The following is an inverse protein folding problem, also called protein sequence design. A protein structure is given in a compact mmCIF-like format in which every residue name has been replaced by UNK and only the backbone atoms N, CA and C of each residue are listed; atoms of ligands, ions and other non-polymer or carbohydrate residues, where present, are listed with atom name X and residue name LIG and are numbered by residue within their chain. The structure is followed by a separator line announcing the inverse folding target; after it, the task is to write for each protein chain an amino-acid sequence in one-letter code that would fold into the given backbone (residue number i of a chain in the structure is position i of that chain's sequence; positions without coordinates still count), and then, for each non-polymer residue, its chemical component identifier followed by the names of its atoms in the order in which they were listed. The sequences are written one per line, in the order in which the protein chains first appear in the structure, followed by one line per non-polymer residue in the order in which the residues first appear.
data_IF_363024864779
#
_entry.id   IF_363024864779
#
_cell.length_a   1.000
_cell.length_b   1.000
_cell.length_c   1.000
_cell.angle_alpha   90.00
_cell.angle_beta   90.00
_cell.angle_gamma   90.00
#
_symmetry.space_group_name_H-M   'P 1'
#
loop_
_entity.id
_entity.type
_entity.pdbx_description
1 polymer ?
#
# COMPACT_ATOMS: atom_id res chain seq x y z
N UNK A 1 46.55 -42.04 -34.15
CA UNK A 1 47.56 -43.00 -34.00
C UNK A 1 48.29 -41.32 -33.96
N UNK A 2 49.52 -41.31 -32.34
CA UNK A 2 50.82 -40.35 -32.81
C UNK A 2 50.68 -38.83 -32.67
N UNK A 3 50.46 -38.25 -31.55
CA UNK A 3 51.33 -37.60 -30.62
C UNK A 3 52.34 -36.66 -31.62
N UNK A 4 52.83 -35.28 -30.47
CA UNK A 4 54.06 -34.49 -30.46
C UNK A 4 53.89 -33.53 -30.67
N UNK A 5 54.50 -32.31 -29.85
CA UNK A 5 55.09 -31.69 -29.03
C UNK A 5 55.67 -30.68 -29.38
N UNK A 6 56.21 -29.92 -27.81
CA UNK A 6 57.48 -28.65 -27.95
C UNK A 6 56.51 -27.71 -28.25
N UNK A 7 56.34 -26.81 -26.86
CA UNK A 7 56.91 -26.35 -25.74
C UNK A 7 58.19 -25.21 -26.81
N UNK A 8 57.89 -24.11 -26.39
CA UNK A 8 58.68 -22.49 -26.57
C UNK A 8 58.37 -22.07 -25.12
N UNK A 9 58.68 -21.42 -24.10
CA UNK A 9 58.44 -20.58 -23.52
C UNK A 9 59.79 -19.58 -24.32
N UNK A 10 59.03 -18.44 -24.24
CA UNK A 10 59.94 -17.02 -24.70
C UNK A 10 59.50 -15.59 -23.28
N UNK A 11 60.18 -15.31 -23.01
CA UNK A 11 60.21 -14.41 -22.34
C UNK A 11 59.58 -12.89 -23.30
N UNK A 12 58.63 -12.23 -22.76
CA UNK A 12 58.24 -10.66 -22.99
C UNK A 12 58.07 -9.78 -21.76
N UNK A 13 58.96 -8.58 -21.70
CA UNK A 13 59.24 -7.76 -20.67
C UNK A 13 57.95 -6.79 -20.66
N UNK A 14 58.32 -6.09 -19.34
CA UNK A 14 57.42 -5.19 -18.72
C UNK A 14 57.03 -3.75 -19.75
N UNK A 15 56.04 -3.26 -19.68
CA UNK A 15 55.59 -2.19 -20.77
C UNK A 15 54.14 -2.03 -19.89
N UNK A 16 54.29 -0.67 -18.68
CA UNK A 16 53.09 -0.20 -18.19
C UNK A 16 52.30 0.54 -19.38
N UNK A 17 50.94 0.34 -19.29
CA UNK A 17 50.50 1.08 -19.69
C UNK A 17 49.20 1.93 -18.88
N UNK A 18 49.50 2.99 -18.42
CA UNK A 18 48.67 3.70 -17.92
C UNK A 18 47.37 3.70 -18.24
N UNK A 19 46.44 3.38 -17.53
CA UNK A 19 45.02 3.15 -17.51
C UNK A 19 44.48 4.48 -16.57
N UNK A 20 44.06 5.90 -16.76
CA UNK A 20 43.75 6.86 -15.66
C UNK A 20 42.41 6.20 -15.68
N UNK A 21 42.67 5.40 -14.11
CA UNK A 21 41.18 4.94 -13.14
C UNK A 21 40.94 6.40 -12.49
N UNK A 22 39.88 6.92 -13.05
CA UNK A 22 39.11 8.22 -12.22
C UNK A 22 38.44 7.79 -10.85
N UNK A 23 39.33 7.14 -9.80
CA UNK A 23 38.55 6.94 -8.56
C UNK A 23 38.03 8.51 -8.07
N UNK A 24 36.27 8.70 -8.53
CA UNK A 24 35.84 9.56 -8.08
C UNK A 24 35.74 8.92 -6.81
N UNK A 25 36.14 8.83 -5.58
CA UNK A 25 35.89 9.32 -4.25
C UNK A 25 35.14 10.75 -4.11
N UNK A 26 34.12 10.80 -4.05
CA UNK A 26 33.41 12.17 -3.81
C UNK A 26 33.76 11.76 -2.16
N UNK A 27 35.26 12.81 -1.55
CA UNK A 27 35.24 12.94 -0.13
C UNK A 27 33.73 14.16 0.43
N UNK A 28 32.87 13.45 1.24
CA UNK A 28 31.91 14.37 1.05
C UNK A 28 32.49 15.35 2.26
N UNK A 29 32.43 16.64 1.69
CA UNK A 29 32.68 17.91 2.27
C UNK A 29 31.83 18.05 3.30
N UNK A 30 31.81 18.04 4.14
CA UNK A 30 31.19 18.48 5.68
C UNK A 30 30.95 20.01 5.24
N UNK A 31 30.61 20.13 4.81
CA UNK A 31 30.11 21.78 4.55
C UNK A 31 30.22 22.46 6.72
N UNK A 32 30.86 23.41 7.00
CA UNK A 32 30.48 23.64 8.69
C UNK A 32 29.04 24.62 8.51
N UNK A 33 28.31 24.32 9.43
CA UNK A 33 26.80 24.72 9.77
C UNK A 33 27.21 26.34 9.98
N UNK A 34 26.67 27.11 8.59
CA UNK A 34 26.78 28.53 9.35
C UNK A 34 25.95 28.93 10.18
N UNK A 35 26.64 29.90 11.62
CA UNK A 35 25.48 30.14 12.46
C UNK A 35 24.85 31.33 11.90
N UNK A 36 24.03 30.79 12.25
CA UNK A 36 22.49 31.84 11.31
C UNK A 36 22.08 31.37 10.09
N UNK A 37 22.21 30.50 9.30
CA UNK A 37 21.49 29.60 8.65
C UNK A 37 20.27 29.58 9.07
N UNK A 38 19.05 29.75 7.99
CA UNK A 38 17.65 29.58 8.25
C UNK A 38 17.92 28.27 8.72
N UNK A 39 16.87 27.58 9.67
CA UNK A 39 16.50 26.57 9.79
C UNK A 39 15.99 26.03 8.59
N UNK A 40 16.73 24.85 8.15
CA UNK A 40 15.72 24.46 6.91
C UNK A 40 14.76 23.48 7.38
N UNK A 41 13.28 24.09 6.62
CA UNK A 41 12.25 23.38 7.61
C UNK A 41 12.18 22.12 6.59
N UNK A 42 11.64 21.29 7.47
CA UNK A 42 11.50 19.68 6.90
C UNK A 42 10.25 19.59 5.69
N UNK A 43 11.20 18.42 4.55
CA UNK A 43 10.10 18.49 3.48
C UNK A 43 9.55 17.33 3.48
N UNK A 44 8.19 16.89 4.02
CA UNK A 44 7.41 15.63 4.29
C UNK A 44 7.49 15.14 3.22
N UNK A 45 7.72 13.68 2.30
CA UNK A 45 7.79 13.35 1.47
C UNK A 45 6.62 11.68 1.24
N UNK A 46 5.27 11.96 0.90
CA UNK A 46 4.72 10.50 0.64
C UNK A 46 4.81 9.72 -0.35
N UNK A 47 5.00 8.33 -0.04
CA UNK A 47 5.53 7.01 -0.91
C UNK A 47 4.35 6.45 -0.68
N UNK A 48 3.79 5.55 -1.33
CA UNK A 48 3.01 4.31 -1.74
C UNK A 48 3.40 3.40 -1.11
N UNK A 49 2.62 2.83 -0.25
CA UNK A 49 4.01 1.47 0.14
C UNK A 49 3.01 0.29 -0.86
N UNK A 50 3.97 -0.81 -0.67
CA UNK A 50 3.77 -2.24 -1.58
C UNK A 50 2.51 -2.50 -0.75
N UNK A 51 1.99 -3.73 -1.75
CA UNK A 51 0.97 -4.74 -0.99
C UNK A 51 1.84 -5.28 0.11
N UNK A 52 1.13 -6.10 1.74
CA UNK A 52 1.88 -6.61 2.21
C UNK A 52 1.82 -8.02 1.50
N UNK A 53 2.88 -8.51 2.07
CA UNK A 53 3.23 -10.02 0.81
C UNK A 53 3.71 -10.05 -0.37
N UNK A 54 3.98 -8.69 -0.72
CA UNK A 54 4.87 -8.60 -1.95
C UNK A 54 4.56 -8.97 -3.68
N UNK A 55 2.88 -8.65 -3.37
CA UNK A 55 2.29 -8.43 -4.31
C UNK A 55 1.91 -7.11 -5.16
N UNK A 56 2.45 -6.95 -6.56
CA UNK A 56 2.42 -6.26 -7.14
C UNK A 56 1.21 -5.22 -7.40
N UNK A 57 1.36 -3.75 -7.79
CA UNK A 57 0.45 -2.98 -8.29
C UNK A 57 -0.04 -3.19 -9.51
N UNK A 58 -1.28 -3.27 -9.68
CA UNK A 58 -1.87 -3.20 -11.32
C UNK A 58 -1.81 -1.97 -11.86
N UNK A 59 -1.62 -1.51 -13.22
CA UNK A 59 -1.76 -0.25 -13.96
C UNK A 59 -2.96 0.14 -13.42
N UNK A 60 -2.61 1.78 -13.01
CA UNK A 60 -3.63 2.64 -12.82
C UNK A 60 -4.29 2.32 -11.37
N UNK A 61 -4.06 1.49 -10.34
CA UNK A 61 -4.26 1.46 -9.09
C UNK A 61 -3.50 1.99 -7.89
N UNK A 62 -2.30 2.57 -8.31
CA UNK A 62 -1.62 3.89 -7.86
C UNK A 62 -1.56 4.76 -8.31
N UNK A 63 -2.67 4.92 -9.16
CA UNK A 63 -2.80 6.41 -9.66
C UNK A 63 -3.51 7.23 -8.63
N UNK A 64 -2.76 8.44 -8.11
CA UNK A 64 -3.48 9.60 -7.20
C UNK A 64 -3.70 11.20 -8.25
N UNK A 65 -5.23 10.85 -7.40
CA UNK A 65 -5.82 12.34 -8.41
C UNK A 65 -5.85 13.16 -7.35
N UNK A 66 -5.56 13.35 -6.10
CA UNK A 66 -5.83 14.11 -4.64
C UNK A 66 -4.34 13.58 -3.86
N UNK A 67 -3.96 14.76 -3.36
CA UNK A 67 -2.97 14.46 -2.22
C UNK A 67 -3.06 15.75 -0.90
N UNK A 68 -3.47 15.51 -0.07
CA UNK A 68 -3.63 16.49 1.01
C UNK A 68 -2.75 15.72 2.74
N UNK A 69 -2.64 17.21 3.46
CA UNK A 69 -2.12 16.94 4.25
C UNK A 69 -2.00 17.43 5.48
N UNK A 70 -3.38 16.74 6.42
CA UNK A 70 -3.53 17.36 7.84
C UNK A 70 -2.58 17.34 9.61
N UNK A 71 -2.30 18.81 9.30
CA UNK A 71 -1.33 18.99 10.89
C UNK A 71 -2.14 19.18 12.08
N UNK A 72 -1.84 18.26 12.87
CA UNK A 72 -2.76 18.46 14.29
C UNK A 72 -1.18 18.83 15.08
N UNK A 73 -1.84 19.62 16.19
CA UNK A 73 -0.76 20.29 17.23
C UNK A 73 -1.40 20.66 18.32
N UNK A 74 -0.77 20.25 19.27
CA UNK A 74 -1.81 20.09 20.48
C UNK A 74 -3.12 19.20 20.36
N UNK A 75 -3.40 18.22 19.72
CA UNK A 75 -4.53 17.72 19.57
C UNK A 75 -5.50 18.38 18.46
N UNK A 76 -5.32 19.46 18.17
CA UNK A 76 -6.10 20.01 17.11
C UNK A 76 -5.90 20.16 16.09
N UNK A 77 -6.71 20.13 14.86
CA UNK A 77 -5.85 20.57 13.24
C UNK A 77 -6.02 21.82 13.20
N UNK A 78 -4.59 21.97 13.03
CA UNK A 78 -3.91 23.83 12.67
C UNK A 78 -3.85 23.90 11.26
N UNK A 79 -3.45 22.97 10.68
CA UNK A 79 -3.22 23.33 9.32
C UNK A 79 -3.47 21.94 8.24
N UNK A 80 -4.29 22.35 7.38
CA UNK A 80 -4.28 21.45 5.85
C UNK A 80 -3.31 22.26 4.69
N UNK A 81 -2.77 20.96 4.29
CA UNK A 81 -1.78 21.48 2.49
C UNK A 81 -2.52 20.74 1.30
N UNK A 82 -2.22 20.83 0.88
CA UNK A 82 -2.78 20.65 -0.83
C UNK A 82 -1.69 19.74 -1.24
N UNK A 83 -0.70 18.98 -1.49
CA UNK A 83 0.42 18.27 -2.34
C UNK A 83 0.30 18.18 -3.78
N UNK A 84 1.54 17.97 -4.38
CA UNK A 84 1.49 18.19 -5.74
C UNK A 84 1.51 16.33 -6.54
N UNK A 85 0.54 15.92 -6.59
CA UNK A 85 0.50 14.60 -7.23
C UNK A 85 1.41 14.13 -8.16
N UNK A 86 2.38 14.95 -8.42
CA UNK A 86 3.42 14.71 -9.75
C UNK A 86 4.62 13.80 -9.35
N UNK A 87 4.89 12.56 -10.33
CA UNK A 87 5.93 11.34 -9.85
C UNK A 87 7.16 11.85 -10.03
N UNK A 88 7.49 13.03 -10.50
CA UNK A 88 8.68 13.58 -10.57
C UNK A 88 9.45 14.78 -9.66
N UNK A 89 8.01 15.60 -8.86
CA UNK A 89 9.19 16.48 -8.06
C UNK A 89 8.95 16.43 -6.48
N UNK A 90 8.82 14.92 -6.30
CA UNK A 90 8.75 14.15 -4.78
C UNK A 90 7.44 14.76 -4.08
N UNK A 91 6.57 14.01 -3.78
CA UNK A 91 5.02 14.07 -3.27
C UNK A 91 5.16 14.47 -1.99
N UNK A 92 5.38 16.30 -1.91
CA UNK A 92 6.79 16.83 -1.10
C UNK A 92 6.07 18.07 -0.28
N UNK A 93 5.93 18.21 0.78
CA UNK A 93 5.13 19.48 1.57
C UNK A 93 6.44 20.07 2.43
N UNK A 94 6.61 20.88 2.18
CA UNK A 94 7.64 21.89 2.89
C UNK A 94 6.20 22.38 4.32
N UNK A 95 6.88 21.68 5.72
CA UNK A 95 6.14 22.51 6.85
C UNK A 95 6.65 23.31 7.25
N UNK A 96 5.73 24.24 8.43
CA UNK A 96 6.56 25.23 9.24
C UNK A 96 7.18 25.12 10.51
N UNK A 97 6.59 23.77 10.82
CA UNK A 97 7.27 23.60 11.81
C UNK A 97 7.57 22.13 11.75
N UNK A 98 8.64 21.55 13.24
CA UNK A 98 8.48 20.04 13.63
C UNK A 98 7.56 20.08 15.15
N UNK A 99 6.15 19.95 14.67
CA UNK A 99 5.52 19.99 16.16
C UNK A 99 4.32 18.97 15.78
N UNK A 100 4.01 18.17 16.98
CA UNK A 100 2.57 17.22 16.73
C UNK A 100 2.71 16.09 15.64
N UNK A 101 1.82 15.85 15.25
CA UNK A 101 1.42 14.92 13.75
C UNK A 101 0.84 15.06 12.93
N UNK A 102 1.88 14.58 11.69
CA UNK A 102 0.58 15.37 10.27
C UNK A 102 0.54 13.68 9.59
N UNK A 103 -0.86 13.79 9.39
CA UNK A 103 -1.69 12.89 8.53
C UNK A 103 -1.70 13.23 6.96
N UNK A 104 -1.40 12.46 6.12
CA UNK A 104 -1.77 12.56 5.15
C UNK A 104 -2.71 11.62 4.36
N UNK A 105 -3.26 12.41 3.31
CA UNK A 105 -4.57 11.31 3.02
C UNK A 105 -4.79 11.48 1.32
N UNK A 106 -4.55 10.87 0.33
CA UNK A 106 -4.90 10.95 -1.10
C UNK A 106 -6.17 9.98 -1.73
N UNK A 107 -6.54 10.45 -2.54
CA UNK A 107 -7.80 9.88 -3.61
C UNK A 107 -9.03 10.38 -2.34
N UNK A 108 -8.68 11.72 -1.95
CA UNK A 108 -10.37 11.80 -0.92
C UNK A 108 -11.04 12.82 -1.48
N UNK A 109 -10.73 13.33 -2.57
CA UNK A 109 -11.67 14.54 -2.88
C UNK A 109 -12.97 13.88 -2.85
N UNK A 110 -13.65 14.95 -2.54
CA UNK A 110 -15.85 14.36 -3.09
C UNK A 110 -16.19 13.17 -1.53
N UNK A 111 -15.07 12.92 -0.95
CA UNK A 111 -14.97 11.81 0.24
C UNK A 111 -15.05 12.71 1.38
N UNK A 112 -14.11 13.80 1.65
CA UNK A 112 -14.20 14.43 2.62
C UNK A 112 -13.95 16.03 2.25
N UNK A 113 -14.52 16.81 3.28
CA UNK A 113 -14.49 18.31 3.14
C UNK A 113 -13.67 19.00 3.59
N UNK A 114 -12.11 18.71 3.56
CA UNK A 114 -11.19 18.68 4.41
C UNK A 114 -11.05 20.41 4.74
N UNK A 115 -11.45 21.41 3.77
CA UNK A 115 -11.26 22.61 4.15
C UNK A 115 -12.36 23.18 4.83
N UNK A 116 -13.72 22.67 4.55
CA UNK A 116 -14.51 22.64 5.83
C UNK A 116 -13.72 22.58 7.26
N UNK A 117 -13.50 21.21 7.31
CA UNK A 117 -12.96 20.32 8.37
C UNK A 117 -11.90 21.58 9.57
N UNK A 118 -11.10 22.09 8.34
CA UNK A 118 -10.52 23.20 8.92
C UNK A 118 -10.95 24.13 9.90
N UNK A 119 -11.57 24.64 9.18
CA UNK A 119 -12.93 25.92 9.90
C UNK A 119 -13.35 25.34 11.06
N UNK A 120 -13.79 24.45 11.50
CA UNK A 120 -14.81 23.24 12.71
C UNK A 120 -13.80 23.06 13.66
N UNK A 121 -12.35 23.58 13.82
CA UNK A 121 -11.81 23.13 15.32
C UNK A 121 -11.89 21.67 15.51
N UNK A 122 -11.19 20.70 14.63
CA UNK A 122 -11.85 19.24 14.59
C UNK A 122 -10.35 18.96 15.48
N UNK A 123 -10.90 17.91 16.54
CA UNK A 123 -9.96 17.22 17.18
C UNK A 123 -9.23 15.66 16.54
N UNK A 124 -8.16 15.56 17.42
CA UNK A 124 -7.41 14.67 16.70
C UNK A 124 -7.68 13.31 17.01
N UNK A 125 -8.37 13.12 17.92
CA UNK A 125 -9.15 12.20 18.74
C UNK A 125 -10.36 12.08 17.75
N UNK A 126 -11.09 12.97 17.00
CA UNK A 126 -12.62 12.83 15.99
C UNK A 126 -12.14 12.15 14.66
N UNK A 127 -10.61 12.80 14.45
CA UNK A 127 -10.36 12.73 13.24
C UNK A 127 -9.31 11.24 13.01
N UNK A 128 -9.11 10.34 14.02
CA UNK A 128 -8.78 9.19 14.11
C UNK A 128 -9.61 8.33 13.59
N UNK A 129 -11.20 8.83 14.36
CA UNK A 129 -12.37 7.69 13.96
C UNK A 129 -12.91 8.19 12.38
N UNK A 130 -12.50 9.37 11.80
CA UNK A 130 -13.36 9.21 10.83
C UNK A 130 -13.23 8.27 9.40
N UNK A 131 -14.41 8.36 9.06
CA UNK A 131 -14.63 7.18 8.05
C UNK A 131 -14.96 7.46 6.78
N UNK A 132 -14.28 6.87 5.55
CA UNK A 132 -14.58 6.93 4.06
C UNK A 132 -15.80 6.24 3.68
N UNK A 133 -17.18 6.40 3.23
CA UNK A 133 -18.08 5.40 2.63
C UNK A 133 -18.31 4.79 1.17
N UNK A 134 -18.87 4.02 0.40
CA UNK A 134 -18.85 3.82 -0.28
C UNK A 134 -19.77 4.39 -1.10
N UNK A 135 -19.78 5.61 -2.23
CA UNK A 135 -20.36 6.48 -2.56
C UNK A 135 -21.28 5.25 -4.09
N UNK A 136 -20.41 4.47 -4.41
CA UNK A 136 -20.38 3.83 -5.95
C UNK A 136 -20.79 2.57 -5.78
N UNK A 137 -20.45 1.53 -7.07
CA UNK A 137 -20.72 0.37 -6.88
C UNK A 137 -19.32 -0.94 -6.28
N UNK A 138 -17.88 0.42 -6.02
CA UNK A 138 -17.10 -0.23 -5.29
C UNK A 138 -16.39 0.46 -3.96
N UNK A 139 -15.73 -0.30 -3.39
CA UNK A 139 -15.01 0.94 -2.74
C UNK A 139 -14.15 2.03 -2.75
N UNK A 140 -13.94 2.72 -2.17
CA UNK A 140 -13.06 3.92 -2.97
C UNK A 140 -11.53 3.55 -2.08
N UNK A 141 -10.93 3.62 -3.63
CA UNK A 141 -9.73 3.57 -3.80
C UNK A 141 -9.10 4.72 -3.03
N UNK A 142 -8.96 5.35 -1.80
CA UNK A 142 -8.33 6.39 -1.19
C UNK A 142 -6.81 5.60 -0.83
N UNK A 143 -5.86 6.82 0.07
CA UNK A 143 -4.76 5.93 0.55
C UNK A 143 -4.49 6.89 2.48
N UNK A 144 -3.65 6.01 2.87
CA UNK A 144 -3.40 6.85 3.78
C UNK A 144 -2.04 6.25 4.91
N UNK A 145 -1.93 7.76 5.58
CA UNK A 145 -0.79 7.51 6.22
C UNK A 145 -0.12 8.55 7.25
N UNK A 146 0.45 8.22 8.49
CA UNK A 146 1.34 9.25 9.62
C UNK A 146 2.45 9.51 9.72
N UNK A 147 2.85 10.35 10.04
CA UNK A 147 4.12 10.92 11.02
C UNK A 147 4.01 11.65 12.18
N UNK A 148 4.89 11.11 13.22
CA UNK A 148 4.51 11.90 14.52
C UNK A 148 6.29 12.86 14.28
N UNK A 149 5.82 14.27 14.26
CA UNK A 149 6.96 15.71 14.02
C UNK A 149 7.57 15.56 15.15
N UNK A 150 6.98 15.38 16.85
CA UNK A 150 7.50 15.72 17.75
C UNK A 150 8.87 14.56 17.97
N UNK A 151 9.40 15.72 19.03
CA UNK A 151 11.23 14.86 19.14
C UNK A 151 12.01 14.45 18.22
N UNK A 152 11.27 14.59 16.88
CA UNK A 152 12.98 14.77 15.57
C UNK A 152 13.48 15.77 15.78
N UNK A 153 14.95 15.75 15.26
CA UNK A 153 16.25 16.31 15.30
C UNK A 153 15.76 17.47 13.92
N UNK A 154 16.20 18.66 14.55
CA UNK A 154 15.72 19.79 13.53
C UNK A 154 16.91 19.55 12.30
N UNK A 155 17.43 18.79 12.74
CA UNK A 155 18.53 17.96 11.14
C UNK A 155 18.22 17.15 10.23
N UNK A 156 17.00 16.92 10.57
CA UNK A 156 16.36 15.96 9.63
C UNK A 156 15.44 16.63 8.52
N UNK A 157 15.83 17.04 7.55
CA UNK A 157 14.95 17.58 6.22
C UNK A 157 14.48 17.10 5.41
N UNK A 158 14.28 15.91 5.23
CA UNK A 158 13.43 14.73 4.75
C UNK A 158 12.57 13.91 5.66
N UNK A 159 11.14 13.94 5.32
CA UNK A 159 10.33 13.52 6.61
C UNK A 159 9.39 12.32 5.50
N UNK A 160 9.54 10.88 5.68
CA UNK A 160 9.14 10.26 4.38
C UNK A 160 7.71 9.56 5.49
N UNK A 161 6.81 9.78 5.03
CA UNK A 161 5.42 9.29 5.31
C UNK A 161 4.91 8.34 3.91
N UNK A 162 4.95 6.83 4.52
CA UNK A 162 4.22 5.55 3.93
C UNK A 162 3.00 5.78 3.96
N UNK A 163 1.99 5.51 2.63
CA UNK A 163 0.73 6.02 2.14
C UNK A 163 0.17 4.29 1.96
N UNK A 164 -0.84 3.84 3.23
CA UNK A 164 -1.10 2.14 2.81
C UNK A 164 -2.69 2.51 1.88
N UNK A 165 -3.17 1.67 1.31
CA UNK A 165 -4.41 1.92 0.76
C UNK A 165 -5.79 1.08 1.61
N UNK A 166 -6.68 2.09 1.94
CA UNK A 166 -7.49 1.81 2.53
C UNK A 166 -8.09 0.78 2.08
N UNK A 167 -8.08 -0.17 1.22
CA UNK A 167 -8.97 -1.26 0.53
C UNK A 167 -8.08 -2.65 0.65
N UNK A 168 -8.56 -4.17 0.92
CA UNK A 168 -7.58 -5.35 0.33
C UNK A 168 -7.94 -5.24 -1.09
N UNK A 169 -7.31 -5.63 -2.13
CA UNK A 169 -7.80 -6.65 -3.29
C UNK A 169 -7.98 -7.79 -3.13
N UNK A 170 -8.80 -8.42 -3.98
CA UNK A 170 -8.89 -10.18 -4.29
C UNK A 170 -8.22 -10.47 -5.37
N UNK A 171 -7.62 -11.46 -5.26
CA UNK A 171 -7.59 -12.19 -6.62
C UNK A 171 -7.79 -13.28 -7.04
N UNK A 172 -8.18 -13.62 -8.15
CA UNK A 172 -8.67 -15.32 -8.37
C UNK A 172 -7.61 -16.43 -9.10
N UNK A 173 -7.11 -17.10 -8.34
CA UNK A 173 -6.26 -18.70 -9.01
C UNK A 173 -7.68 -19.68 -9.22
N UNK A 174 -7.31 -20.32 -10.75
CA UNK A 174 -7.86 -20.91 -10.97
C UNK A 174 -7.31 -22.82 -11.33
N UNK A 175 -7.22 -23.40 -10.38
CA UNK A 175 -6.89 -24.43 -10.55
C UNK A 175 -6.97 -26.07 -10.47
N UNK A 176 -7.32 -26.03 -11.43
CA UNK A 176 -8.16 -27.62 -12.19
C UNK A 176 -7.67 -28.47 -12.93
N UNK A 177 -7.60 -29.59 -12.76
CA UNK A 177 -7.21 -30.60 -13.92
C UNK A 177 -8.19 -30.88 -14.20
N UNK A 178 -8.61 -29.76 -15.32
CA UNK A 178 -9.83 -29.91 -16.10
C UNK A 178 -10.09 -28.63 -16.84
N UNK A 179 -11.50 -28.56 -17.78
CA UNK A 179 -11.89 -27.07 -18.12
C UNK A 179 -12.81 -27.07 -17.04
N UNK A 180 -11.97 -24.83 -16.60
CA UNK A 180 -12.80 -24.63 -15.54
C UNK A 180 -13.05 -23.14 -16.12
N UNK A 181 -14.38 -22.53 -15.22
CA UNK A 181 -14.86 -21.29 -15.75
C UNK A 181 -15.68 -20.71 -14.44
N UNK A 182 -15.20 -18.94 -14.50
CA UNK A 182 -16.20 -18.88 -12.91
C UNK A 182 -16.91 -17.53 -13.72
N UNK A 183 -17.87 -18.01 -13.19
CA UNK A 183 -19.00 -16.94 -14.02
C UNK A 183 -19.14 -15.92 -12.96
N UNK A 184 -19.45 -15.94 -11.40
CA UNK A 184 -19.86 -14.99 -10.61
C UNK A 184 -18.86 -14.88 -9.41
N UNK A 185 -18.67 -14.16 -8.49
CA UNK A 185 -17.37 -13.92 -7.59
C UNK A 185 -18.85 -12.78 -6.64
N UNK A 186 -18.98 -13.17 -5.57
CA UNK A 186 -19.97 -12.02 -4.62
C UNK A 186 -19.17 -12.42 -2.97
N UNK A 187 -19.34 -11.25 -2.46
CA UNK A 187 -18.72 -11.07 -1.29
C UNK A 187 -19.71 -10.21 -0.67
N UNK A 188 -20.37 -11.50 0.48
CA UNK A 188 -21.55 -11.24 0.88
C UNK A 188 -21.70 -10.67 2.82
N UNK A 189 -21.98 -10.11 2.80
CA UNK A 189 -21.97 -9.01 4.84
C UNK A 189 -20.63 -7.60 4.48
N UNK A 190 -19.87 -7.09 3.19
CA UNK A 190 -19.07 -6.77 3.21
C UNK A 190 -19.16 -4.84 3.60
N UNK A 191 -18.62 -4.82 4.78
CA UNK A 191 -18.69 -3.40 5.05
C UNK A 191 -18.63 -2.37 3.99
N UNK A 192 -19.32 -1.40 3.88
CA UNK A 192 -19.55 -0.18 3.08
C UNK A 192 -18.80 1.09 3.96
N UNK A 193 -17.89 1.02 5.10
CA UNK A 193 -17.45 1.73 5.22
C UNK A 193 -16.13 1.60 6.04
N UNK A 194 -14.80 2.28 6.03
CA UNK A 194 -13.68 1.63 6.53
C UNK A 194 -12.89 3.37 7.10
N UNK A 195 -12.65 3.17 8.50
CA UNK A 195 -11.69 3.94 8.82
C UNK A 195 -10.40 4.62 8.11
N UNK A 196 -10.47 6.01 7.90
CA UNK A 196 -9.28 6.81 7.16
C UNK A 196 -7.71 6.33 7.62
N UNK A 197 -7.80 5.86 9.16
CA UNK A 197 -6.07 5.33 9.54
C UNK A 197 -6.63 3.78 10.17
N UNK A 198 -5.54 3.56 10.06
CA UNK A 198 -5.50 1.32 10.92
C UNK A 198 -6.26 2.02 12.46
N UNK A 199 -6.90 1.34 12.68
CA UNK A 199 -7.39 1.45 14.37
C UNK A 199 -6.74 0.05 14.76
N UNK A 200 -6.32 -0.16 16.15
CA UNK A 200 -6.79 -1.33 16.82
C UNK A 200 -8.19 -1.99 17.05
N UNK A 201 -8.37 -3.24 17.19
CA UNK A 201 -9.39 -3.60 17.71
C UNK A 201 -10.69 -3.63 17.12
N UNK A 202 -12.05 -3.00 16.75
CA UNK A 202 -13.19 -3.28 15.76
C UNK A 202 -12.67 -2.11 14.35
N UNK A 203 -12.22 -3.51 13.57
CA UNK A 203 -11.55 -2.74 12.13
C UNK A 203 -12.44 -1.88 11.11
N UNK A 204 -13.69 -2.15 11.90
CA UNK A 204 -15.33 -1.38 11.17
C UNK A 204 -15.47 -0.23 12.00
N UNK A 205 -16.15 0.90 11.29
CA UNK A 205 -16.77 1.68 12.10
C UNK A 205 -17.62 1.62 12.58
N UNK A 206 -18.35 2.09 14.28
CA UNK A 206 -19.45 2.17 14.72
C UNK A 206 -20.46 2.49 13.79
N UNK A 207 -21.41 1.48 13.58
CA UNK A 207 -23.11 1.29 12.77
C UNK A 207 -22.53 1.08 11.14
N UNK A 208 -21.10 0.51 11.38
CA UNK A 208 -20.90 -0.12 9.64
C UNK A 208 -22.21 -0.62 8.93
N UNK A 209 -22.88 -0.11 7.81
CA UNK A 209 -23.81 -0.96 6.80
C UNK A 209 -23.07 -1.62 6.19
N UNK A 210 -23.64 -2.97 5.94
CA UNK A 210 -23.02 -4.36 5.06
C UNK A 210 -23.75 -4.62 4.02
N UNK A 211 -23.57 -5.16 3.14
CA UNK A 211 -23.86 -5.39 1.88
C UNK A 211 -23.43 -6.31 1.24
N UNK A 212 -24.01 -6.96 -0.17
CA UNK A 212 -23.61 -8.11 -0.59
C UNK A 212 -22.45 -7.48 -2.03
N UNK A 213 -21.77 -7.50 -2.14
CA UNK A 213 -20.87 -7.02 -3.41
C UNK A 213 -20.39 -7.95 -4.36
N UNK A 214 -20.63 -7.59 -5.67
CA UNK A 214 -20.40 -8.59 -6.96
C UNK A 214 -19.26 -8.27 -7.84
N UNK A 215 -18.47 -9.19 -7.77
CA UNK A 215 -17.21 -9.19 -9.05
C UNK A 215 -18.18 -8.99 -11.03
N UNK A 216 -17.36 -7.65 -10.98
CA UNK A 216 -17.97 -6.93 -12.49
C UNK A 216 -17.09 -7.99 -13.77
N UNK A 217 -18.02 -9.31 -14.04
CA UNK A 217 -17.40 -10.31 -14.79
C UNK A 217 -18.11 -9.92 -16.13
N UNK A 218 -18.23 -9.23 -17.23
CA UNK A 218 -18.52 -9.62 -18.75
C UNK A 218 -18.82 -10.94 -18.98
N UNK A 219 -17.55 -11.83 -19.08
CA UNK A 219 -17.62 -13.33 -19.82
C UNK A 219 -16.91 -13.92 -18.29
N UNK A 220 -17.20 -15.24 -18.66
CA UNK A 220 -16.34 -16.59 -17.52
C UNK A 220 -15.16 -16.23 -17.54
N UNK A 221 -14.69 -15.89 -16.53
CA UNK A 221 -13.41 -16.39 -16.30
C UNK A 221 -12.60 -17.70 -16.41
N UNK A 222 -11.80 -17.99 -17.26
CA UNK A 222 -10.60 -19.38 -17.50
C UNK A 222 -9.31 -19.06 -17.39
N UNK A 223 -8.83 -17.78 -16.69
CA UNK A 223 -7.84 -17.97 -16.19
C UNK A 223 -7.86 -17.27 -14.82
N UNK A 224 -6.22 -17.17 -14.25
CA UNK A 224 -6.37 -16.33 -13.07
C UNK A 224 -6.25 -15.01 -13.43
N UNK A 225 -6.76 -14.20 -12.19
CA UNK A 225 -7.41 -12.82 -12.63
C UNK A 225 -7.31 -12.21 -11.68
N UNK A 226 -6.59 -11.05 -11.86
CA UNK A 226 -6.50 -10.29 -9.93
C UNK A 226 -7.37 -9.44 -10.47
N UNK A 227 -7.57 -8.53 -9.22
CA UNK A 227 -8.49 -7.31 -8.39
C UNK A 227 -9.61 -7.79 -9.29
N UNK A 228 -10.59 -8.93 -9.12
CA UNK A 228 -11.85 -9.35 -8.99
C UNK A 228 -12.77 -8.46 -8.33
N UNK A 229 -12.05 -7.94 -7.32
CA UNK A 229 -12.84 -7.77 -6.00
C UNK A 229 -12.21 -6.37 -5.34
N UNK A 230 -12.60 -5.49 -4.81
CA UNK A 230 -12.02 -4.71 -3.01
C UNK A 230 -13.08 -4.43 -2.71
N UNK A 231 -12.15 -4.59 -1.28
CA UNK A 231 -13.23 -4.63 -0.03
C UNK A 231 -12.16 -3.72 1.15
N UNK A 232 -13.43 -2.94 1.87
CA UNK A 232 -12.62 -2.45 3.26
C UNK A 232 -12.32 -3.25 4.19
N UNK A 233 -11.46 -3.02 5.13
CA UNK A 233 -11.09 -3.24 6.11
C UNK A 233 -12.29 -3.82 7.29
N UNK A 234 -12.40 -4.81 7.80
CA UNK A 234 -13.71 -5.35 8.65
C UNK A 234 -13.20 -6.23 9.51
N UNK A 235 -13.76 -6.28 10.28
CA UNK A 235 -14.09 -8.01 10.92
C UNK A 235 -14.92 -8.66 10.40
N UNK A 236 -14.94 -10.09 10.46
CA UNK A 236 -15.26 -11.11 9.75
C UNK A 236 -16.53 -11.49 10.15
N UNK A 237 -17.24 -11.01 11.29
CA UNK A 237 -18.45 -11.81 11.46
C UNK A 237 -19.43 -11.45 10.54
N UNK A 238 -19.08 -13.07 9.56
CA UNK A 238 -19.96 -13.56 8.98
C UNK A 238 -19.66 -13.28 7.69
N UNK A 239 -18.25 -12.36 7.12
CA UNK A 239 -17.46 -12.51 5.81
C UNK A 239 -17.45 -13.46 4.69
N UNK A 240 -18.37 -13.83 4.22
CA UNK A 240 -18.44 -15.04 3.06
C UNK A 240 -18.12 -14.94 1.54
N UNK A 241 -17.29 -15.66 0.86
CA UNK A 241 -17.14 -15.40 -0.40
C UNK A 241 -18.13 -16.43 -1.15
N UNK A 242 -18.86 -16.31 -2.42
CA UNK A 242 -19.62 -16.88 -3.15
C UNK A 242 -19.20 -17.19 -4.28
N UNK A 243 -18.56 -18.39 -4.88
CA UNK A 243 -18.57 -18.41 -6.02
C UNK A 243 -19.19 -19.37 -7.30
N UNK A 244 -19.87 -18.75 -8.17
CA UNK A 244 -20.17 -19.63 -9.57
C UNK A 244 -19.33 -20.07 -10.47
N UNK A 245 -18.82 -21.56 -10.41
CA UNK A 245 -18.20 -22.06 -11.38
C UNK A 245 -18.53 -23.20 -12.02
N UNK A 246 -18.32 -23.35 -13.24
CA UNK A 246 -18.57 -24.34 -14.67
C UNK A 246 -16.98 -25.48 -14.19
N UNK A 247 -16.99 -26.40 -13.95
CA UNK A 247 -15.86 -27.49 -14.11
C UNK A 247 -16.38 -28.61 -14.37
N UNK A 248 -15.91 -28.92 -15.30
CA UNK A 248 -15.90 -29.77 -16.29
C UNK A 248 -17.25 -30.13 -16.98
N UNK A 249 -18.19 -29.32 -17.36
CA UNK A 249 -19.52 -29.44 -17.60
C UNK A 249 -20.65 -28.90 -16.39
N UNK A 250 -20.01 -29.05 -15.05
CA UNK A 250 -21.02 -28.99 -14.18
C UNK A 250 -21.17 -27.64 -13.14
N UNK A 251 -22.05 -26.92 -13.27
CA UNK A 251 -22.40 -25.77 -12.43
C UNK A 251 -21.83 -25.77 -11.25
N UNK A 252 -21.62 -25.64 -10.24
CA UNK A 252 -21.15 -25.62 -9.11
C UNK A 252 -21.68 -24.29 -8.32
N UNK A 253 -21.72 -23.62 -7.26
CA UNK A 253 -21.42 -22.61 -5.99
C UNK A 253 -21.06 -23.30 -5.26
N UNK A 254 -19.90 -22.63 -4.77
CA UNK A 254 -18.96 -22.38 -3.51
C UNK A 254 -18.86 -21.08 -2.82
N UNK A 255 -18.55 -21.92 -1.36
CA UNK A 255 -19.39 -21.15 -0.58
C UNK A 255 -17.90 -21.06 0.52
N UNK A 256 -17.50 -20.08 1.13
CA UNK A 256 -16.19 -19.99 1.82
C UNK A 256 -16.69 -18.83 2.61
N UNK A 257 -17.01 -19.07 4.63
CA UNK A 257 -16.59 -17.87 4.87
C UNK A 257 -15.38 -17.52 5.49
N UNK A 258 -14.65 -16.46 5.52
CA UNK A 258 -13.17 -15.94 5.74
C UNK A 258 -13.32 -15.57 7.78
N UNK A 259 -12.48 -17.05 7.51
CA UNK A 259 -11.77 -16.78 9.32
C UNK A 259 -11.14 -16.18 10.17
N UNK A 260 -11.05 -15.08 9.35
CA UNK A 260 -9.70 -14.03 9.97
C UNK A 260 -10.44 -12.31 9.32
N UNK A 261 -10.00 -11.67 10.18
CA UNK A 261 -10.39 -9.98 9.67
C UNK A 261 -9.61 -9.98 8.40
N UNK A 262 -10.59 -9.22 7.65
CA UNK A 262 -9.86 -8.68 6.59
C UNK A 262 -8.98 -7.28 6.85
N UNK A 263 -8.21 -7.30 6.23
CA UNK A 263 -7.01 -6.05 6.68
C UNK A 263 -6.37 -5.34 5.67
N UNK A 264 -6.34 -4.21 5.66
CA UNK A 264 -6.23 -3.20 4.35
C UNK A 264 -4.56 -3.33 3.64
N UNK A 265 -4.74 -2.47 2.70
CA UNK A 265 -3.24 -2.80 1.67
C UNK A 265 -2.90 -4.19 1.57
N UNK A 266 -3.42 -5.29 1.57
CA UNK A 266 -3.47 -6.72 1.35
C UNK A 266 -3.83 -7.22 -0.03
N UNK A 267 -3.34 -8.30 -0.49
CA UNK A 267 -3.83 -8.98 -1.35
C UNK A 267 -4.35 -10.67 -1.33
N UNK A 268 -5.95 -10.99 -1.25
CA UNK A 268 -6.23 -11.63 -0.40
C UNK A 268 -6.74 -12.73 -2.25
N UNK A 269 -6.06 -13.90 -2.08
CA UNK A 269 -6.29 -15.08 -3.25
C UNK A 269 -7.43 -16.11 -3.18
N UNK A 270 -8.53 -15.69 -4.07
CA UNK A 270 -9.39 -17.00 -3.59
C UNK A 270 -8.72 -18.07 -4.65
N UNK A 271 -8.81 -18.94 -4.26
CA UNK A 271 -8.21 -20.37 -5.05
C UNK A 271 -9.35 -21.31 -5.36
N UNK A 272 -10.07 -21.38 -6.44
CA UNK A 272 -10.77 -22.67 -7.01
C UNK A 272 -10.27 -23.94 -7.33
N UNK A 273 -9.75 -24.74 -6.96
CA UNK A 273 -8.98 -25.58 -6.62
C UNK A 273 -10.42 -27.26 -7.50
N UNK A 274 -9.84 -28.10 -8.38
CA UNK A 274 -10.32 -29.18 -8.30
C UNK A 274 -9.81 -30.12 -7.74
N UNK A 275 -9.39 -31.29 -6.60
CA UNK A 275 -8.82 -32.14 -6.19
C UNK A 275 -9.99 -33.69 -7.01
N UNK A 276 -9.33 -34.70 -6.88
CA UNK A 276 -9.80 -35.96 -7.07
C UNK A 276 -11.12 -36.10 -6.62
N UNK A 277 -11.46 -35.59 -5.58
CA UNK A 277 -13.25 -35.54 -5.27
C UNK A 277 -13.61 -34.28 -4.70
N UNK A 278 -13.29 -33.02 -4.56
CA UNK A 278 -13.60 -31.93 -3.94
C UNK A 278 -13.51 -30.92 -4.46
N UNK A 279 -14.24 -29.43 -4.46
CA UNK A 279 -13.47 -28.03 -4.99
C UNK A 279 -13.79 -27.28 -3.52
N UNK A 280 -12.59 -26.52 -3.40
CA UNK A 280 -12.51 -25.62 -2.56
C UNK A 280 -12.24 -24.37 -2.67
N UNK A 281 -12.02 -23.34 -1.43
CA UNK A 281 -11.81 -22.23 -1.83
C UNK A 281 -10.54 -21.96 -0.78
N UNK A 282 -9.52 -21.56 -1.03
CA UNK A 282 -8.43 -21.18 0.18
C UNK A 282 -7.86 -20.23 -0.25
N UNK A 283 -7.82 -19.48 1.21
CA UNK A 283 -6.90 -18.01 0.82
C UNK A 283 -5.20 -18.60 1.30
N UNK A 284 -4.49 -17.92 0.73
CA UNK A 284 -2.69 -17.53 0.78
C UNK A 284 -2.35 -16.03 1.22
N UNK A 285 -1.77 -15.88 2.55
CA UNK A 285 -0.80 -15.52 2.61
C UNK A 285 0.25 -15.35 2.53
N UNK A 286 1.32 -14.51 1.70
CA UNK A 286 2.53 -14.46 2.04
C UNK A 286 2.57 -13.47 3.54
N UNK A 287 3.06 -14.49 3.91
CA UNK A 287 3.29 -13.54 5.78
C UNK A 287 4.62 -12.71 5.27
N UNK A 288 4.81 -11.52 5.54
CA UNK A 288 5.63 -10.90 6.05
C UNK A 288 5.69 -9.70 6.96
N UNK A 289 6.66 -9.51 7.78
CA UNK A 289 6.43 -8.73 9.06
C UNK A 289 5.78 -6.75 9.15
N UNK A 290 5.38 -6.79 10.05
CA UNK A 290 4.79 -5.52 9.95
C UNK A 290 5.68 -4.38 9.49
N UNK A 291 5.07 -3.94 8.10
CA UNK A 291 5.70 -2.46 8.15
C UNK A 291 4.81 -1.43 9.00
N UNK A 292 5.32 -1.18 10.17
CA UNK A 292 5.06 -0.21 11.34
C UNK A 292 5.18 1.42 11.01
N UNK A 293 4.06 2.20 11.50
CA UNK A 293 4.13 3.61 11.03
C UNK A 293 5.78 4.07 11.12
N UNK A 294 6.08 4.60 10.12
CA UNK A 294 7.53 5.22 10.13
C UNK A 294 7.63 5.94 11.57
N UNK A 295 8.77 4.91 12.77
CA UNK A 295 8.75 5.41 13.29
C UNK A 295 10.13 5.91 12.86
N UNK A 296 10.76 6.87 13.01
CA UNK A 296 11.88 7.65 12.60
C UNK A 296 12.80 7.57 14.10
N UNK A 297 13.70 6.25 14.60
CA UNK A 297 14.28 6.36 15.50
C UNK A 297 15.52 7.58 15.07
N UNK A 298 15.74 8.15 16.09
CA UNK A 298 17.30 9.19 16.14
C UNK A 298 18.06 8.29 16.06
N UNK A 299 19.26 8.90 14.81
CA UNK A 299 20.47 7.78 15.01
C UNK A 299 21.44 8.05 16.28
N UNK A 300 21.63 7.47 17.08
CA UNK A 300 22.61 7.49 17.77
C UNK A 300 24.16 7.94 17.69
N UNK A 301 24.20 9.18 18.21
CA UNK A 301 25.59 10.00 18.36
C UNK A 301 26.34 9.25 19.40
#
# INVERSE_FOLDING_TARGET
MKTNKMTTVMTIAFAAAMALGLSSCSERMETPATPGAPALLPVVRAQLAAFEGGGQALEGENTLTDLRACLFVDGTLAKVYTLPVTPDAGRGVQLERHAGTLYVVANTEGLLDLDALQQGSLSESDWKKMAVTTAGKAPANFFSGSISLDGLENTQTELPVTLRRGVARFDLQIRTAGKASVSSIMLKNAAQSAYLFPVEGDLSPEAVSRQDVAATISEPLTQDTPAVLYAYEQENDNLTVEIVAEIDGQVKTLTKQLGMALERNKIYTLTVRKDVIDVSLDLSFDEWEPGGDTELMPARR
#
